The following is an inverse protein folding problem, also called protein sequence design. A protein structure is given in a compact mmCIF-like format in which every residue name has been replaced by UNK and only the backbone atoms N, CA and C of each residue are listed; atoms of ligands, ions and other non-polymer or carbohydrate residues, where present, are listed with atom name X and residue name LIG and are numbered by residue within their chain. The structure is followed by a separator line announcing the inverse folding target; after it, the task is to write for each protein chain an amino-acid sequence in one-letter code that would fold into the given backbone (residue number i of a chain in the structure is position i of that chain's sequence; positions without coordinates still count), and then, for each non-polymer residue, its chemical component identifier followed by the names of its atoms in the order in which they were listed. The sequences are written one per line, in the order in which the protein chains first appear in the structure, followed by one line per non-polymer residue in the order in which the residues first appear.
data_IF_867608192197
#
_entry.id   IF_867608192197
#
_cell.length_a   1.000
_cell.length_b   1.000
_cell.length_c   1.000
_cell.angle_alpha   90.00
_cell.angle_beta   90.00
_cell.angle_gamma   90.00
#
_symmetry.space_group_name_H-M   'P 1'
#
loop_
_entity.id
_entity.type
_entity.pdbx_description
1 polymer ?
#
# COMPACT_ATOMS: atom_id res chain seq x y z
N UNK A 1 -14.09 -28.87 5.46
CA UNK A 1 -14.39 -27.72 5.42
C UNK A 1 -13.36 -26.84 5.73
N UNK A 2 -12.97 -25.83 4.98
CA UNK A 2 -11.74 -25.16 5.14
C UNK A 2 -12.15 -23.77 5.56
N UNK A 3 -11.66 -23.15 7.04
CA UNK A 3 -12.12 -22.56 7.58
C UNK A 3 -11.85 -21.13 6.90
N UNK A 4 -12.96 -20.15 7.09
CA UNK A 4 -12.68 -19.05 6.37
C UNK A 4 -12.07 -17.98 6.98
N UNK A 5 -10.99 -18.20 7.58
CA UNK A 5 -10.02 -17.37 7.90
C UNK A 5 -9.42 -16.12 7.09
N UNK A 6 -9.82 -15.36 7.28
CA UNK A 6 -8.85 -14.00 6.51
C UNK A 6 -8.86 -13.93 5.43
N UNK A 7 -10.29 -13.71 4.41
CA UNK A 7 -10.36 -13.30 3.01
C UNK A 7 -9.90 -11.41 2.73
N UNK A 8 -10.48 -10.84 3.81
CA UNK A 8 -9.81 -9.54 4.48
C UNK A 8 -8.95 -8.55 4.61
N UNK A 9 -8.40 -10.02 5.30
CA UNK A 9 -6.56 -9.76 5.78
C UNK A 9 -5.70 -10.13 4.22
N UNK A 10 -5.87 -10.95 3.92
CA UNK A 10 -5.43 -10.84 2.39
C UNK A 10 -5.36 -10.12 1.30
N UNK A 11 -7.27 -9.63 1.39
CA UNK A 11 -6.51 -8.75 0.66
C UNK A 11 -6.28 -7.23 1.38
N UNK A 12 -5.91 -7.35 2.28
CA UNK A 12 -5.24 -5.94 2.60
C UNK A 12 -3.98 -5.69 2.71
N UNK A 13 -2.92 -7.20 2.33
CA UNK A 13 -1.61 -7.52 1.80
C UNK A 13 -0.86 -7.28 0.37
N UNK A 14 -2.27 -7.78 -0.16
CA UNK A 14 -2.31 -7.22 -1.73
C UNK A 14 -2.62 -6.18 -2.04
N UNK A 15 -3.44 -5.62 -1.90
CA UNK A 15 -3.78 -4.37 -1.88
C UNK A 15 -2.30 -2.96 -1.45
N UNK A 16 -1.22 -3.40 -0.15
CA UNK A 16 -0.06 -3.33 0.18
C UNK A 16 0.96 -3.45 -0.91
N UNK A 17 1.00 -4.55 -1.03
CA UNK A 17 2.02 -4.53 -2.37
C UNK A 17 1.38 -3.99 -3.46
N UNK A 18 0.20 -3.40 -4.20
CA UNK A 18 0.19 -2.96 -5.04
C UNK A 18 0.63 -1.43 -4.75
N UNK A 19 0.33 -0.72 -3.72
CA UNK A 19 0.52 0.76 -3.81
C UNK A 19 2.12 0.51 -3.55
N UNK A 20 3.00 -0.51 -3.05
CA UNK A 20 4.36 -0.41 -2.70
C UNK A 20 4.67 -0.63 -4.52
N UNK A 21 4.73 -1.48 -4.87
CA UNK A 21 4.93 -1.42 -6.41
C UNK A 21 4.25 -0.41 -6.96
N UNK A 22 3.17 0.59 -7.39
CA UNK A 22 2.82 2.05 -7.72
C UNK A 22 4.03 2.89 -7.59
N UNK A 23 4.09 2.78 -6.18
CA UNK A 23 4.88 3.97 -5.30
C UNK A 23 6.60 3.75 -5.84
N UNK A 24 7.27 2.39 -6.16
CA UNK A 24 8.38 1.98 -7.01
C UNK A 24 8.51 2.57 -8.32
N UNK A 25 7.53 2.09 -9.05
CA UNK A 25 7.59 2.29 -10.39
C UNK A 25 7.48 4.68 -10.31
N UNK A 26 6.99 4.82 -9.86
CA UNK A 26 6.95 6.46 -9.34
C UNK A 26 8.59 6.96 -9.24
N UNK A 27 8.75 6.09 -8.56
CA UNK A 27 10.21 6.35 -7.89
C UNK A 27 11.61 6.45 -8.44
N UNK A 28 11.27 5.63 -9.82
CA UNK A 28 12.43 5.18 -10.45
C UNK A 28 12.25 6.47 -11.88
N UNK A 29 11.01 7.09 -11.63
CA UNK A 29 10.92 8.41 -12.94
C UNK A 29 11.04 9.85 -12.53
N UNK A 30 11.41 10.89 -13.77
CA UNK A 30 11.02 12.17 -13.57
C UNK A 30 9.64 12.32 -13.78
N UNK A 31 9.32 12.42 -12.10
CA UNK A 31 7.46 12.64 -11.84
C UNK A 31 7.25 13.89 -11.73
N UNK A 32 6.42 14.15 -12.85
CA UNK A 32 5.74 15.61 -12.45
C UNK A 32 4.83 15.55 -11.48
N UNK A 33 4.60 17.36 -10.95
CA UNK A 33 4.32 17.97 -9.48
C UNK A 33 3.00 16.69 -8.84
N UNK A 34 2.11 16.25 -10.13
CA UNK A 34 0.80 15.98 -9.88
C UNK A 34 1.18 14.41 -9.09
N UNK A 35 2.25 13.41 -10.47
CA UNK A 35 2.53 12.34 -9.27
C UNK A 35 3.51 12.46 -7.80
N UNK A 36 3.81 13.33 -7.58
CA UNK A 36 4.87 13.81 -6.40
C UNK A 36 3.77 14.11 -5.43
N UNK A 37 2.67 14.36 -5.26
CA UNK A 37 1.30 15.06 -4.80
C UNK A 37 0.34 13.47 -4.64
N UNK A 38 0.66 12.14 -5.53
CA UNK A 38 0.24 11.27 -5.70
C UNK A 38 1.08 10.06 -4.77
N UNK A 39 2.74 10.11 -4.54
CA UNK A 39 3.50 9.52 -4.10
C UNK A 39 3.42 10.17 -2.50
N UNK A 40 2.97 11.10 -2.31
CA UNK A 40 2.76 11.64 -0.97
C UNK A 40 1.56 11.15 -0.52
N UNK A 41 0.56 10.79 -0.77
CA UNK A 41 -0.22 10.09 -0.69
C UNK A 41 -0.25 8.27 -0.40
N UNK A 42 0.80 7.91 -1.33
CA UNK A 42 0.91 6.56 -1.27
C UNK A 42 1.45 6.11 0.01
N UNK A 43 2.27 7.07 0.44
CA UNK A 43 3.27 6.97 1.13
C UNK A 43 2.35 6.70 2.94
N UNK A 44 1.57 8.08 2.34
CA UNK A 44 0.62 8.01 3.69
C UNK A 44 -0.53 7.05 3.88
N UNK A 45 -0.74 5.94 2.79
CA UNK A 45 -1.53 5.02 3.30
C UNK A 45 -0.88 3.66 3.83
N UNK A 46 0.76 3.53 2.76
CA UNK A 46 1.39 2.57 3.20
C UNK A 46 1.81 2.87 5.11
N UNK A 47 1.81 3.60 5.05
CA UNK A 47 2.37 3.93 6.47
C UNK A 47 1.41 3.95 7.57
N UNK A 48 -0.05 4.34 6.98
CA UNK A 48 -1.34 3.64 7.89
C UNK A 48 -1.49 2.53 7.91
N UNK A 49 -1.14 1.62 6.94
CA UNK A 49 -1.17 0.14 6.80
C UNK A 49 -0.06 -0.81 7.88
N UNK A 50 1.03 -0.24 7.92
CA UNK A 50 2.02 -0.71 8.81
C UNK A 50 1.92 -0.48 9.69
N UNK A 51 1.11 1.06 10.64
CA UNK A 51 1.28 1.36 11.84
C UNK A 51 0.12 0.35 12.41
N UNK A 52 -1.48 0.18 11.74
CA UNK A 52 -2.12 -0.50 12.16
C UNK A 52 -2.22 -1.98 12.19
N UNK A 53 -0.69 -2.74 11.42
CA UNK A 53 -0.37 -3.56 11.63
C UNK A 53 0.63 -4.05 12.38
N UNK A 54 1.08 -2.93 12.84
CA UNK A 54 1.52 -3.25 14.83
C UNK A 54 1.31 -2.80 15.45
N UNK A 55 -0.12 -2.42 15.49
CA UNK A 55 -0.96 -1.96 16.67
C UNK A 55 -1.88 -3.34 17.05
N UNK A 56 -1.79 -4.68 16.33
CA UNK A 56 -2.57 -5.85 15.97
C UNK A 56 -1.81 -6.74 16.80
#
# INVERSE_FOLDING_TARGET
MFEKETDAALVNETEYRQLVAEFDLLWNRATTPQEQSRMESLIKLIDAFENGLRQN
#
